data_IF_256709588792
#
_entry.id   IF_256709588792
#
_cell.length_a   1.000
_cell.length_b   1.000
_cell.length_c   1.000
_cell.angle_alpha   90.00
_cell.angle_beta   90.00
_cell.angle_gamma   90.00
#
_symmetry.space_group_name_H-M   'P 1'
#
loop_
_entity.id
_entity.type
_entity.pdbx_description
1 polymer ?
#
# COMPACT_ATOMS: atom_id res chain seq x y z
N UNK A 1 4.66 11.85 -6.20
CA UNK A 1 3.02 12.20 -6.44
C UNK A 1 2.12 12.08 -5.26
N UNK A 2 1.48 12.76 -4.59
CA UNK A 2 0.35 12.16 -3.81
C UNK A 2 -0.66 11.42 -4.15
N UNK A 3 -0.43 10.27 -3.73
CA UNK A 3 -1.40 8.86 -4.40
C UNK A 3 -2.84 8.96 -3.55
N UNK A 4 -3.30 10.32 -3.44
CA UNK A 4 -4.70 11.00 -3.05
C UNK A 4 -5.46 10.47 -3.79
N UNK A 5 -5.02 11.35 -5.02
CA UNK A 5 -6.06 11.22 -6.33
C UNK A 5 -6.65 10.03 -6.85
N UNK A 6 -5.55 8.85 -6.45
CA UNK A 6 -5.74 7.43 -6.98
C UNK A 6 -7.01 6.60 -5.78
N UNK A 7 -6.96 7.11 -4.79
CA UNK A 7 -7.11 6.45 -3.51
C UNK A 7 -8.49 6.87 -3.36
N UNK A 8 -8.79 8.09 -3.73
CA UNK A 8 -10.19 8.88 -3.89
C UNK A 8 -10.79 8.16 -4.51
N UNK A 9 -10.79 7.93 -5.81
CA UNK A 9 -11.24 6.72 -7.01
C UNK A 9 -11.93 5.45 -6.56
N UNK A 10 -11.64 4.92 -5.45
CA UNK A 10 -11.31 3.99 -4.37
C UNK A 10 -12.12 4.13 -3.52
N UNK A 11 -12.72 5.39 -3.00
CA UNK A 11 -13.91 5.93 -1.93
C UNK A 11 -12.73 5.61 -0.65
N UNK A 12 -11.18 5.50 -0.96
CA UNK A 12 -10.11 5.80 -0.01
C UNK A 12 -9.35 7.04 0.84
N UNK A 13 -10.17 7.09 1.88
CA UNK A 13 -9.64 8.26 2.63
C UNK A 13 -8.43 8.72 3.32
N UNK A 14 -8.05 7.15 3.65
CA UNK A 14 -6.86 7.17 4.27
C UNK A 14 -6.45 5.51 4.41
N UNK A 15 -5.00 5.53 4.63
CA UNK A 15 -4.31 3.98 4.25
C UNK A 15 -4.69 3.58 6.44
N UNK A 16 -4.99 2.50 6.03
CA UNK A 16 -4.99 1.67 7.33
C UNK A 16 -3.75 1.46 8.08
N UNK A 17 -3.74 1.03 9.47
CA UNK A 17 -2.04 0.65 9.88
C UNK A 17 -1.98 -0.41 8.96
N UNK A 18 -2.14 -1.48 8.72
CA UNK A 18 -1.64 -2.74 7.92
C UNK A 18 -0.83 -2.29 6.68
N UNK A 19 -1.52 -1.08 6.34
CA UNK A 19 -0.77 -0.85 4.40
C UNK A 19 0.38 0.57 4.89
N UNK A 20 0.30 1.21 5.84
CA UNK A 20 1.09 2.42 6.70
C UNK A 20 2.62 1.22 6.72
N UNK A 21 2.49 -0.03 7.97
CA UNK A 21 3.43 -0.91 8.19
C UNK A 21 4.02 -1.47 6.87
N UNK A 22 3.25 -1.84 5.98
CA UNK A 22 3.60 -2.37 4.53
C UNK A 22 4.44 -1.28 4.13
N UNK A 23 4.11 -0.41 3.91
CA UNK A 23 5.08 1.05 3.12
C UNK A 23 6.13 1.50 3.81
N UNK A 24 5.89 1.11 4.94
CA UNK A 24 7.13 1.30 5.76
C UNK A 24 8.26 -0.05 5.98
N UNK A 25 7.87 -0.92 5.70
CA UNK A 25 8.32 -2.79 5.42
C UNK A 25 8.94 -2.68 4.31
N UNK A 26 8.51 -2.35 3.03
CA UNK A 26 9.18 -2.55 1.88
C UNK A 26 10.13 -1.63 1.20
N UNK A 27 10.75 -0.79 1.99
CA UNK A 27 11.63 -0.03 1.95
C UNK A 27 13.05 -0.68 2.90
N UNK A 28 12.55 -1.76 3.84
CA UNK A 28 13.63 -2.61 3.92
C UNK A 28 14.09 -3.86 3.25
N UNK A 29 15.46 -3.76 2.99
CA UNK A 29 16.15 -4.85 2.79
C UNK A 29 15.63 -6.32 3.86
N UNK A 30 15.03 -7.06 2.31
CA UNK A 30 14.84 -8.55 2.22
C UNK A 30 13.35 -8.39 1.99
N UNK A 31 12.66 -9.41 1.29
CA UNK A 31 11.53 -10.07 0.94
C UNK A 31 9.84 -9.71 1.72
N UNK A 32 9.44 -8.56 1.77
CA UNK A 32 8.26 -8.60 2.53
C UNK A 32 7.25 -9.48 2.72
N UNK A 33 6.69 -10.28 3.28
CA UNK A 33 5.69 -11.23 3.53
C UNK A 33 4.97 -10.75 4.44
N UNK A 34 3.29 -10.07 3.90
CA UNK A 34 2.44 -9.48 4.60
C UNK A 34 0.93 -10.47 4.72
N UNK A 35 0.55 -10.95 6.29
CA UNK A 35 -0.35 -11.50 6.07
C UNK A 35 -1.33 -10.72 7.05
N UNK A 36 -3.04 -10.80 6.26
CA UNK A 36 -3.88 -10.08 7.22
C UNK A 36 -5.29 -10.68 6.80
N UNK A 37 -6.66 -10.73 7.00
CA UNK A 37 -7.49 -11.30 6.57
C UNK A 37 -8.02 -10.79 5.42
N UNK A 38 -8.78 -11.34 4.97
CA UNK A 38 -9.52 -10.98 3.46
C UNK A 38 -10.49 -9.56 3.74
N UNK A 39 -10.53 -8.90 3.02
CA UNK A 39 -11.45 -8.27 3.11
C UNK A 39 -10.67 -6.34 3.58
N UNK A 40 -9.22 -7.35 4.31
CA UNK A 40 -8.46 -5.85 4.96
C UNK A 40 -7.84 -4.92 3.95
N UNK A 41 -7.92 -5.13 2.98
CA UNK A 41 -7.14 -4.17 1.78
C UNK A 41 -5.77 -4.92 1.21
N UNK A 42 -5.24 -5.71 1.24
CA UNK A 42 -4.18 -6.46 0.70
C UNK A 42 -3.83 -6.46 -0.01
N UNK A 43 -5.04 -5.74 -1.20
CA UNK A 43 -4.86 -5.54 -2.52
C UNK A 43 -3.77 -3.96 -3.13
N UNK A 44 -4.29 -3.45 -1.99
CA UNK A 44 -3.79 -1.77 -1.74
C UNK A 44 -2.45 -1.97 -1.70
N UNK A 45 -2.14 -2.42 0.04
CA UNK A 45 -1.40 -2.77 0.09
C UNK A 45 0.49 -3.21 -0.39
N UNK A 46 -0.30 -4.02 -1.35
CA UNK A 46 0.44 -4.47 -2.53
C UNK A 46 0.83 -3.36 -3.94
N UNK A 47 -0.36 -2.85 -4.25
CA UNK A 47 -0.19 -1.96 -5.63
C UNK A 47 0.42 -0.71 -5.04
N UNK A 48 -0.12 0.05 -3.75
CA UNK A 48 0.68 1.33 -3.63
C UNK A 48 2.34 1.17 -3.83
N UNK A 49 3.18 -0.03 -3.06
CA UNK A 49 4.60 0.21 -3.06
C UNK A 49 4.72 -0.02 -5.15
N UNK A 50 4.41 -1.12 -5.54
CA UNK A 50 4.05 -1.18 -7.11
C UNK A 50 4.15 0.38 -7.65
N UNK A 51 3.20 1.28 -7.69
CA UNK A 51 2.87 2.13 -8.30
C UNK A 51 4.34 3.10 -7.56
N UNK A 52 4.88 3.06 -6.84
CA UNK A 52 5.91 4.10 -6.47
C UNK A 52 7.31 3.79 -6.95
N UNK A 53 7.11 2.58 -7.39
CA UNK A 53 8.08 1.73 -8.50
C UNK A 53 8.50 2.05 -9.49
N UNK A 54 7.40 2.33 -9.96
CA UNK A 54 7.23 2.92 -12.06
C UNK A 54 6.58 4.13 -11.57
N UNK A 55 6.73 4.48 -11.12
CA UNK A 55 6.01 5.91 -11.33
C UNK A 55 7.58 6.85 -10.76
N UNK A 56 8.28 7.35 -11.94
CA UNK A 56 9.80 7.99 -11.83
C UNK A 56 9.34 9.40 -11.31
#
# INVERSE_FOLDING_TARGET
MTHSNILSRFNITSLNDMQNEMLSAIHKPNDVVLISPTGSGKTIGFLLPILQLIEV
#
